data_IF_483281515183
#
_entry.id   IF_483281515183
#
_cell.length_a   1.000
_cell.length_b   1.000
_cell.length_c   1.000
_cell.angle_alpha   90.00
_cell.angle_beta   90.00
_cell.angle_gamma   90.00
#
_symmetry.space_group_name_H-M   'P 1'
#
loop_
_entity.id
_entity.type
_entity.pdbx_description
1 polymer ?
#
# COMPACT_ATOMS: atom_id res chain seq x y z
N UNK A 1 24.55 2.30 -10.87
CA UNK A 1 24.44 2.13 -9.08
C UNK A 1 23.15 2.88 -8.71
N UNK A 2 22.17 2.16 -8.87
CA UNK A 2 20.83 3.01 -8.35
C UNK A 2 21.14 3.45 -6.57
N UNK A 3 20.85 4.76 -6.54
CA UNK A 3 21.28 4.98 -5.21
C UNK A 3 20.08 5.03 -3.54
N UNK A 4 19.88 5.35 -2.42
CA UNK A 4 19.45 4.80 -1.34
C UNK A 4 18.02 5.22 -2.14
N UNK A 5 17.77 6.27 -2.21
CA UNK A 5 16.57 6.91 -2.44
C UNK A 5 15.97 6.03 -3.31
N UNK A 6 16.42 6.10 -4.31
CA UNK A 6 15.58 4.91 -5.25
C UNK A 6 15.23 3.86 -4.90
N UNK A 7 16.21 3.00 -4.14
CA UNK A 7 15.62 1.41 -3.71
C UNK A 7 14.53 1.81 -2.61
N UNK A 8 14.49 2.84 -1.47
CA UNK A 8 13.30 3.15 -0.77
C UNK A 8 12.39 3.24 -1.49
N UNK A 9 12.08 4.40 -2.71
CA UNK A 9 10.96 4.21 -3.66
C UNK A 9 10.54 3.07 -3.93
N UNK A 10 10.95 2.50 -4.56
CA UNK A 10 10.82 0.74 -5.17
C UNK A 10 10.38 -0.13 -3.82
N UNK A 11 10.98 -0.10 -2.85
CA UNK A 11 10.23 -0.96 -1.88
C UNK A 11 9.41 -0.35 -1.29
N UNK A 12 9.00 0.96 -1.06
CA UNK A 12 7.53 1.05 -0.50
C UNK A 12 6.24 1.41 -1.62
N UNK A 13 7.01 1.97 -2.57
CA UNK A 13 5.49 1.46 -4.37
C UNK A 13 5.43 -0.33 -3.72
N UNK A 14 6.24 -1.38 -4.04
CA UNK A 14 6.04 -2.53 -3.82
C UNK A 14 5.03 -2.66 -3.00
N UNK A 15 5.63 -2.44 -1.63
CA UNK A 15 5.10 -3.03 -0.09
C UNK A 15 4.01 -2.91 -0.39
N UNK A 16 3.19 -1.26 -0.52
CA UNK A 16 1.83 -0.75 -0.81
C UNK A 16 1.21 -0.83 -1.72
N UNK A 17 1.51 -1.83 -2.76
CA UNK A 17 0.70 -1.76 -4.16
C UNK A 17 0.69 -3.15 -4.58
N UNK A 18 1.77 -4.26 -4.03
CA UNK A 18 1.38 -5.17 -4.91
C UNK A 18 1.90 -6.33 -3.82
N UNK A 19 2.51 -5.99 -2.34
CA UNK A 19 2.45 -7.29 -1.55
C UNK A 19 1.30 -7.60 -0.58
N UNK A 20 0.74 -8.67 -0.85
CA UNK A 20 -0.41 -8.89 -0.41
C UNK A 20 -0.19 -9.34 1.60
N UNK A 21 -0.86 -9.08 2.25
CA UNK A 21 -0.54 -8.86 3.80
C UNK A 21 -2.00 -9.69 4.23
N UNK A 22 -2.12 -11.11 4.93
CA UNK A 22 -2.61 -11.85 5.70
C UNK A 22 -3.09 -11.55 6.72
N UNK A 23 -2.56 -10.23 7.47
CA UNK A 23 -2.87 -9.38 8.20
C UNK A 23 -4.34 -8.75 7.77
N UNK A 24 -4.22 -7.92 6.72
CA UNK A 24 -5.38 -7.38 5.93
C UNK A 24 -6.29 -8.58 4.80
N UNK A 25 -6.25 -9.12 5.36
CA UNK A 25 -7.08 -10.60 4.34
C UNK A 25 -6.74 -10.48 3.23
N UNK A 26 -4.77 -10.35 2.73
CA UNK A 26 -4.69 -10.91 1.78
C UNK A 26 -4.67 -9.49 0.88
N UNK A 27 -5.08 -8.39 1.29
CA UNK A 27 -4.95 -7.30 0.49
C UNK A 27 -3.43 -6.59 0.43
N UNK A 28 -3.10 -6.06 -0.23
CA UNK A 28 -2.07 -4.79 -0.36
C UNK A 28 -2.70 -3.92 0.78
N UNK A 29 -1.80 -2.81 1.08
CA UNK A 29 -2.20 -2.36 2.21
C UNK A 29 -3.02 -0.96 1.45
N UNK A 30 -2.48 -0.33 0.35
CA UNK A 30 -3.61 0.59 -0.66
C UNK A 30 -4.87 0.02 -1.19
N UNK A 31 -5.29 -1.16 -1.17
CA UNK A 31 -6.84 -1.82 -1.29
C UNK A 31 -7.28 -1.76 0.07
N UNK A 32 -6.80 -2.24 1.23
CA UNK A 32 -7.25 -2.15 2.16
C UNK A 32 -7.37 -0.45 3.10
N UNK A 33 -7.01 0.34 2.55
CA UNK A 33 -7.31 1.48 3.02
C UNK A 33 -8.38 1.95 1.81
N UNK A 34 -8.70 1.45 0.78
CA UNK A 34 -9.31 2.22 0.03
C UNK A 34 -11.02 2.11 0.17
N UNK A 35 -10.98 0.93 1.01
CA UNK A 35 -12.46 0.31 1.73
C UNK A 35 -13.17 1.47 2.64
N UNK A 36 -11.74 2.22 3.27
CA UNK A 36 -12.12 3.08 4.64
C UNK A 36 -12.35 4.49 3.58
N UNK A 37 -12.14 4.84 2.59
CA UNK A 37 -11.82 5.95 1.95
C UNK A 37 -13.44 6.48 1.22
N UNK A 38 -14.20 5.25 0.99
CA UNK A 38 -15.71 5.37 0.66
C UNK A 38 -16.42 5.88 1.67
N UNK A 39 -16.06 4.82 2.87
CA UNK A 39 -17.01 5.36 4.08
C UNK A 39 -16.99 6.89 4.85
N UNK A 40 -15.72 7.86 4.34
CA UNK A 40 -15.81 9.25 4.86
C UNK A 40 -16.49 10.03 4.15
N UNK A 41 -16.89 9.68 2.74
CA UNK A 41 -17.63 10.74 2.31
C UNK A 41 -19.19 11.05 2.51
N UNK A 42 -19.62 10.61 3.79
CA UNK A 42 -21.02 10.87 4.02
C UNK A 42 -21.04 11.24 5.73
N UNK A 43 -20.07 12.03 6.35
CA UNK A 43 -20.10 13.38 7.25
C UNK A 43 -19.91 14.79 7.25
#
# INVERSE_FOLDING_TARGET
MTGARARITEWKDDYNQIRQHSALGNLTPEQFADQFKSARKVA
#
